data_IF_375771091505
#
_entry.id   IF_375771091505
#
_cell.length_a   1.000
_cell.length_b   1.000
_cell.length_c   1.000
_cell.angle_alpha   90.00
_cell.angle_beta   90.00
_cell.angle_gamma   90.00
#
_symmetry.space_group_name_H-M   'P 1'
#
loop_
_entity.id
_entity.type
_entity.pdbx_description
1 polymer ?
#
# COMPACT_ATOMS: atom_id res chain seq x y z
N UNK A 1 -13.80 -35.03 -11.21
CA UNK A 1 -14.37 -34.64 -9.88
C UNK A 1 -13.03 -33.42 -9.38
N UNK A 2 -12.88 -32.46 -10.38
CA UNK A 2 -13.92 -31.27 -10.22
C UNK A 2 -13.74 -30.24 -9.22
N UNK A 3 -12.94 -29.20 -9.18
CA UNK A 3 -13.33 -28.32 -8.46
C UNK A 3 -12.25 -27.06 -8.54
N UNK A 4 -12.47 -26.58 -10.18
CA UNK A 4 -12.92 -24.87 -10.00
C UNK A 4 -11.68 -23.73 -9.81
N UNK A 5 -11.08 -23.19 -10.56
CA UNK A 5 -10.43 -22.61 -11.16
C UNK A 5 -10.84 -21.12 -9.85
N UNK A 6 -9.92 -20.59 -8.96
CA UNK A 6 -9.75 -19.44 -8.51
C UNK A 6 -8.51 -18.84 -9.30
N UNK A 7 -8.78 -18.68 -10.53
CA UNK A 7 -7.92 -17.39 -11.30
C UNK A 7 -7.91 -16.30 -10.55
N UNK A 8 -7.33 -16.01 -9.17
CA UNK A 8 -6.87 -15.05 -8.32
C UNK A 8 -6.83 -14.02 -9.60
N UNK A 9 -7.32 -12.77 -9.71
CA UNK A 9 -6.78 -11.82 -10.87
C UNK A 9 -4.77 -11.59 -10.62
N UNK A 10 -3.73 -12.09 -11.08
CA UNK A 10 -2.62 -12.08 -11.33
C UNK A 10 -1.66 -10.77 -10.37
N UNK A 11 -2.71 -10.00 -10.14
CA UNK A 11 -2.11 -8.41 -9.05
C UNK A 11 -3.09 -8.82 -8.00
N UNK A 12 -3.85 -9.44 -7.63
CA UNK A 12 -5.01 -9.19 -6.16
C UNK A 12 -4.49 -10.27 -5.02
N UNK A 13 -3.27 -11.13 -5.22
CA UNK A 13 -2.87 -11.79 -4.08
C UNK A 13 -1.89 -11.03 -3.30
N UNK A 14 -1.65 -11.28 -2.33
CA UNK A 14 -0.74 -10.61 -1.55
C UNK A 14 0.90 -10.78 -1.93
N UNK A 15 0.69 -12.07 -2.47
CA UNK A 15 2.33 -12.49 -3.60
C UNK A 15 2.22 -11.40 -5.00
N UNK A 16 1.24 -11.00 -5.39
CA UNK A 16 1.22 -10.01 -6.17
C UNK A 16 1.20 -8.63 -6.12
N UNK A 17 1.13 -8.23 -5.06
CA UNK A 17 1.42 -6.57 -4.31
C UNK A 17 2.70 -6.77 -3.53
N UNK A 18 3.34 -7.79 -3.18
CA UNK A 18 4.82 -8.02 -2.49
C UNK A 18 5.77 -7.71 -3.72
N UNK A 19 5.26 -8.47 -4.79
CA UNK A 19 6.26 -8.41 -5.95
C UNK A 19 6.40 -6.83 -6.74
N UNK A 20 5.25 -6.37 -7.03
CA UNK A 20 5.02 -5.19 -7.25
C UNK A 20 5.92 -3.90 -6.32
N UNK A 21 5.35 -4.35 -5.08
CA UNK A 21 6.56 -3.25 -4.11
C UNK A 21 7.92 -3.45 -4.45
N UNK A 22 8.53 -4.56 -4.48
CA UNK A 22 9.82 -4.76 -5.00
C UNK A 22 10.65 -4.37 -6.24
N UNK A 23 9.60 -4.36 -6.99
CA UNK A 23 9.79 -4.30 -8.63
C UNK A 23 9.84 -2.48 -8.63
N UNK A 24 9.09 -1.85 -7.91
CA UNK A 24 8.90 -0.61 -7.86
C UNK A 24 10.04 0.32 -6.46
N UNK A 25 10.54 -0.47 -5.79
CA UNK A 25 11.80 0.22 -4.93
C UNK A 25 13.05 -0.62 -5.49
N UNK A 26 12.96 -1.07 -6.97
CA UNK A 26 14.30 -1.66 -7.60
C UNK A 26 14.25 -0.84 -8.64
N UNK A 27 13.03 -0.33 -9.18
CA UNK A 27 13.04 0.69 -9.93
C UNK A 27 13.14 2.21 -9.90
N UNK A 28 13.17 2.41 -8.03
CA UNK A 28 12.96 3.45 -7.30
C UNK A 28 11.81 4.46 -7.58
N UNK A 29 10.60 4.18 -8.13
CA UNK A 29 9.21 4.39 -8.16
C UNK A 29 8.54 4.71 -7.56
N UNK A 30 9.17 5.99 -6.69
CA UNK A 30 8.55 6.67 -5.67
C UNK A 30 6.99 6.85 -5.49
N UNK A 31 6.62 7.40 -7.37
CA UNK A 31 4.90 7.55 -6.89
C UNK A 31 4.19 6.08 -7.16
N UNK A 32 4.42 5.34 -7.64
CA UNK A 32 4.08 3.95 -7.49
C UNK A 32 3.85 2.72 -6.06
N UNK A 33 5.48 3.23 -5.36
CA UNK A 33 5.47 2.61 -3.86
C UNK A 33 4.68 3.90 -2.88
N UNK A 34 4.01 4.64 -3.33
CA UNK A 34 2.93 5.50 -2.58
C UNK A 34 1.46 4.56 -2.73
N UNK A 35 1.03 4.32 -4.22
CA UNK A 35 0.05 3.74 -4.54
C UNK A 35 0.05 2.30 -3.96
N UNK A 36 1.01 1.43 -4.00
CA UNK A 36 1.03 0.17 -3.45
C UNK A 36 1.08 0.14 -2.23
N UNK A 37 1.52 0.98 -1.36
CA UNK A 37 1.40 0.74 -0.10
C UNK A 37 0.37 1.13 0.91
N UNK A 38 -0.45 2.35 -0.40
CA UNK A 38 -1.69 2.84 0.43
C UNK A 38 -2.67 1.00 -0.15
N UNK A 39 -2.46 0.62 -1.27
CA UNK A 39 -3.42 -0.48 -1.33
C UNK A 39 -2.77 -1.44 -0.24
N UNK A 40 -1.84 -1.74 -0.28
CA UNK A 40 -1.62 -2.55 1.39
C UNK A 40 -1.73 -2.36 2.48
N UNK A 41 -2.17 -0.80 2.73
CA UNK A 41 -2.74 -0.80 4.17
C UNK A 41 -4.70 -1.36 4.09
N UNK A 42 -5.10 -0.88 2.42
CA UNK A 42 -6.36 -1.15 2.52
C UNK A 42 -6.84 -2.37 2.65
N UNK A 43 -5.57 -3.75 2.28
CA UNK A 43 -5.84 -5.53 2.39
C UNK A 43 -5.16 -5.57 3.92
N UNK A 44 -4.84 -4.45 4.60
CA UNK A 44 -4.02 -4.87 5.63
C UNK A 44 -5.62 -5.54 6.64
N UNK A 45 -4.92 -6.95 7.23
CA UNK A 45 -6.03 -7.36 8.17
C UNK A 45 -6.24 -6.69 9.45
N UNK A 46 -5.06 -5.78 9.81
CA UNK A 46 -5.23 -5.48 11.48
C UNK A 46 -4.57 -3.91 10.98
N UNK A 47 -4.90 -2.82 12.22
CA UNK A 47 -5.09 -1.43 12.31
C UNK A 47 -3.57 -0.94 11.84
N UNK A 48 -2.53 -2.13 13.11
CA UNK A 48 -0.83 -1.87 13.39
C UNK A 48 -0.38 -1.89 12.03
N UNK A 49 -0.56 -3.02 11.09
CA UNK A 49 -0.28 -3.43 9.71
C UNK A 49 -0.42 -2.26 8.87
N UNK A 50 -2.03 -1.65 8.76
CA UNK A 50 -2.41 -0.58 8.33
C UNK A 50 -1.63 0.72 8.15
N UNK A 51 -1.82 0.88 9.26
CA UNK A 51 -0.58 2.09 9.82
C UNK A 51 0.24 2.08 9.55
N UNK A 52 1.58 0.89 9.22
CA UNK A 52 2.53 0.57 8.94
C UNK A 52 2.64 1.08 7.35
N UNK A 53 1.75 0.48 6.85
CA UNK A 53 1.85 0.60 5.48
C UNK A 53 1.65 2.15 4.77
N UNK A 54 0.47 2.73 5.88
CA UNK A 54 -0.04 4.30 5.33
C UNK A 54 0.83 5.17 6.28
N UNK A 55 1.96 4.88 6.65
CA UNK A 55 3.31 5.80 6.75
C UNK A 55 4.20 5.64 5.91
N UNK A 56 4.64 4.45 5.29
CA UNK A 56 5.34 4.33 4.29
C UNK A 56 4.95 4.78 3.02
N UNK A 57 3.57 4.72 2.83
CA UNK A 57 2.98 5.67 2.02
C UNK A 57 3.02 7.06 2.19
N UNK A 58 3.20 7.48 3.16
CA UNK A 58 3.19 8.94 3.47
C UNK A 58 4.38 9.73 3.40
N UNK A 59 5.60 8.70 3.76
CA UNK A 59 6.77 9.05 3.75
C UNK A 59 7.33 9.84 2.43
N UNK A 60 7.05 8.39 1.51
CA UNK A 60 7.18 8.30 -0.21
C UNK A 60 6.42 9.48 -1.18
N UNK A 61 5.11 9.86 -0.48
CA UNK A 61 4.66 10.69 -0.98
C UNK A 61 4.90 12.14 -0.29
N UNK A 62 5.77 12.23 0.65
CA UNK A 62 6.48 13.50 0.76
C UNK A 62 7.50 13.61 0.27
N UNK A 63 8.44 12.69 -0.32
CA UNK A 63 9.59 12.43 -0.58
C UNK A 63 9.30 12.64 -2.31
N UNK A 64 8.17 12.53 -2.75
CA UNK A 64 8.04 12.38 -4.58
C UNK A 64 7.27 13.71 -4.35
N UNK A 65 7.00 14.04 -3.47
CA UNK A 65 6.08 15.65 -3.63
C UNK A 65 4.49 15.20 -4.29
N UNK A 66 4.40 13.97 -3.91
CA UNK A 66 2.88 13.37 -4.55
C UNK A 66 1.67 14.03 -4.16
N UNK A 67 0.73 14.31 -4.45
CA UNK A 67 -0.69 14.83 -4.50
C UNK A 67 -1.50 14.07 -3.03
N UNK A 68 -1.25 12.85 -3.30
CA UNK A 68 -1.47 11.94 -2.25
C UNK A 68 -1.16 11.95 -0.81
N UNK A 69 -0.21 12.65 -0.40
CA UNK A 69 0.22 13.29 1.05
C UNK A 69 -0.40 13.63 2.28
N UNK A 70 -1.02 14.75 1.59
CA UNK A 70 -2.27 15.22 2.39
C UNK A 70 -3.26 13.82 3.10
N UNK A 71 -4.14 13.16 1.69
CA UNK A 71 -4.78 12.15 1.91
C UNK A 71 -4.30 11.28 2.92
N UNK A 72 -3.13 11.19 2.50
CA UNK A 72 -2.29 9.63 3.24
C UNK A 72 -2.20 10.36 5.00
N UNK A 73 -1.86 11.15 4.74
CA UNK A 73 -2.23 12.04 6.37
C UNK A 73 -2.99 11.97 7.12
N UNK A 74 -4.15 12.63 6.90
CA UNK A 74 -5.60 12.27 6.97
C UNK A 74 -5.98 11.18 7.38
N UNK A 75 -5.77 10.03 6.66
CA UNK A 75 -5.86 8.81 7.32
C UNK A 75 -5.16 8.47 8.52
N UNK A 76 -3.99 8.60 8.32
CA UNK A 76 -3.19 8.50 9.36
C UNK A 76 -3.80 8.87 10.48
N UNK A 77 -4.30 10.22 10.90
CA UNK A 77 -4.96 10.92 11.46
C UNK A 77 -5.93 10.22 12.29
N UNK A 78 -6.82 9.98 11.45
CA UNK A 78 -8.30 9.21 11.64
C UNK A 78 -8.43 7.92 12.24
N UNK A 79 -6.93 7.32 11.86
CA UNK A 79 -6.95 6.20 12.68
C UNK A 79 -6.49 5.82 14.07
N UNK A 80 -6.14 7.39 14.57
CA UNK A 80 -6.05 7.28 15.62
C UNK A 80 -4.91 7.18 16.15
N UNK A 81 -3.54 8.16 15.45
CA UNK A 81 -2.38 7.97 15.94
C UNK A 81 -1.84 9.72 16.02
N UNK A 82 -2.56 10.82 15.62
CA UNK A 82 -2.12 12.04 16.48
C UNK A 82 -3.55 12.52 17.56
N UNK A 83 -2.95 12.51 18.59
CA UNK A 83 -3.52 13.17 19.53
C UNK A 83 -2.95 14.71 20.02
#
# INVERSE_FOLDING_TARGET
>A
MSESLTEGKPGLTRGGLDRRLLAAHEAGDKPALVRLYAEAADHANDLDAACFYLTHAYIFALDAGHADAPKLHARLKAEGREA
#
